data_IF_153152651230
#
_entry.id   IF_153152651230
#
_cell.length_a   1.000
_cell.length_b   1.000
_cell.length_c   1.000
_cell.angle_alpha   90.00
_cell.angle_beta   90.00
_cell.angle_gamma   90.00
#
_symmetry.space_group_name_H-M   'P 1'
#
loop_
_entity.id
_entity.type
_entity.pdbx_description
1 polymer ?
#
# COMPACT_ATOMS: atom_id res chain seq x y z
N UNK A 1 24.77 27.56 -37.94
CA UNK A 1 23.63 27.52 -37.27
C UNK A 1 24.48 26.70 -36.46
N UNK A 2 24.50 27.67 -34.89
CA UNK A 2 24.65 27.00 -33.54
C UNK A 2 23.17 26.11 -33.37
N UNK A 3 23.79 24.28 -32.94
CA UNK A 3 22.61 24.00 -32.31
C UNK A 3 22.09 24.75 -31.36
N UNK A 4 20.32 24.86 -31.35
CA UNK A 4 19.75 25.25 -30.29
C UNK A 4 20.23 24.43 -28.76
N UNK A 5 20.21 24.86 -27.70
CA UNK A 5 20.69 24.27 -26.54
C UNK A 5 19.83 23.40 -26.04
N UNK A 6 20.33 21.91 -25.87
CA UNK A 6 19.04 21.34 -25.80
C UNK A 6 18.08 21.76 -24.14
N UNK A 7 16.61 21.51 -24.18
CA UNK A 7 16.10 21.72 -23.26
C UNK A 7 16.54 21.35 -22.50
N UNK A 8 16.51 22.55 -21.16
CA UNK A 8 17.03 22.74 -19.51
C UNK A 8 16.41 21.33 -18.97
N UNK A 9 16.62 19.90 -18.81
CA UNK A 9 15.34 19.26 -17.77
C UNK A 9 14.96 19.98 -16.56
N UNK A 10 13.79 19.60 -16.29
CA UNK A 10 13.44 20.36 -14.95
C UNK A 10 13.92 19.76 -13.51
N UNK A 11 14.07 20.71 -13.16
CA UNK A 11 14.60 20.51 -11.73
C UNK A 11 13.30 19.96 -10.86
N UNK A 12 13.75 18.47 -10.24
CA UNK A 12 13.21 17.23 -9.76
C UNK A 12 13.63 16.87 -8.12
N UNK A 13 12.82 17.21 -7.42
CA UNK A 13 12.92 16.95 -5.70
C UNK A 13 12.59 15.25 -5.53
N UNK A 14 13.65 14.62 -5.05
CA UNK A 14 12.99 13.69 -4.43
C UNK A 14 12.99 13.29 -2.82
N UNK A 15 11.60 13.28 -2.62
CA UNK A 15 11.14 13.02 -0.80
C UNK A 15 11.27 11.60 -0.23
N UNK A 16 12.47 11.08 0.29
CA UNK A 16 12.25 10.11 1.09
C UNK A 16 11.89 10.14 2.39
N UNK A 17 10.77 9.80 2.95
CA UNK A 17 10.51 9.59 4.39
C UNK A 17 10.69 8.41 5.03
N UNK A 18 12.24 8.71 6.39
CA UNK A 18 12.15 7.78 6.79
C UNK A 18 11.91 7.27 8.40
N UNK A 19 11.35 6.54 8.73
CA UNK A 19 10.99 5.88 10.24
C UNK A 19 11.36 4.30 10.58
N UNK A 20 13.20 4.22 10.98
CA UNK A 20 13.41 3.16 11.35
C UNK A 20 13.65 2.22 10.10
N UNK A 21 13.67 2.74 8.88
CA UNK A 21 13.84 1.76 7.95
C UNK A 21 15.33 1.18 7.82
N UNK A 22 16.19 1.27 8.12
CA UNK A 22 17.50 0.96 8.46
C UNK A 22 17.81 0.50 6.90
N UNK A 23 19.02 -0.37 6.52
CA UNK A 23 18.88 -1.31 5.40
C UNK A 23 18.20 -0.67 4.24
N UNK A 24 17.10 -0.73 4.57
CA UNK A 24 16.22 -0.76 3.13
C UNK A 24 16.34 1.17 2.64
N UNK A 25 16.13 1.63 3.89
CA UNK A 25 16.46 2.95 3.54
C UNK A 25 17.65 3.50 2.74
N UNK A 26 19.07 2.98 2.80
CA UNK A 26 19.99 2.50 2.64
C UNK A 26 19.98 2.65 0.71
N UNK A 27 19.43 1.41 1.07
CA UNK A 27 19.23 0.83 -0.79
C UNK A 27 18.56 1.44 -1.19
N UNK A 28 17.44 1.91 -1.15
CA UNK A 28 16.18 3.27 -1.54
C UNK A 28 17.15 4.20 -2.11
N UNK A 29 17.94 5.00 -0.89
CA UNK A 29 18.97 6.09 -1.51
C UNK A 29 19.69 5.80 -2.32
N UNK A 30 20.62 4.78 -2.52
CA UNK A 30 22.05 4.32 -3.10
C UNK A 30 21.35 4.44 -4.84
N UNK A 31 19.98 3.64 -4.80
CA UNK A 31 19.41 3.33 -5.82
C UNK A 31 18.94 4.51 -6.69
N UNK A 32 18.34 5.52 -6.00
CA UNK A 32 17.88 6.94 -6.48
C UNK A 32 18.88 7.56 -7.02
N UNK A 33 20.29 8.00 -5.60
CA UNK A 33 21.81 8.65 -6.82
C UNK A 33 21.72 8.07 -7.89
N UNK A 34 21.92 6.67 -8.28
CA UNK A 34 21.72 6.35 -9.50
C UNK A 34 21.01 6.43 -10.87
N UNK A 35 19.72 7.14 -10.43
CA UNK A 35 18.73 7.72 -11.23
C UNK A 35 19.45 8.49 -12.15
N UNK A 36 18.55 8.10 -13.77
CA UNK A 36 19.69 8.66 -15.29
C UNK A 36 18.43 9.91 -14.93
N UNK A 37 18.96 10.56 -14.58
CA UNK A 37 18.85 12.45 -14.72
C UNK A 37 19.91 13.36 -14.30
N UNK A 38 20.37 14.37 -14.96
CA UNK A 38 21.27 15.42 -14.40
C UNK A 38 21.06 15.62 -12.95
N UNK A 39 22.94 15.60 -12.22
CA UNK A 39 22.60 15.28 -10.96
C UNK A 39 22.52 17.12 -10.41
N UNK A 40 22.70 18.04 -11.24
CA UNK A 40 22.47 19.32 -10.75
C UNK A 40 20.70 19.76 -10.91
N UNK A 41 19.96 18.53 -11.55
CA UNK A 41 18.75 18.63 -11.46
C UNK A 41 17.80 17.90 -10.61
N UNK A 42 18.53 16.63 -9.89
CA UNK A 42 17.59 16.12 -8.98
C UNK A 42 18.28 16.93 -7.49
N UNK A 43 17.21 16.92 -6.71
CA UNK A 43 17.47 17.25 -5.26
C UNK A 43 17.06 16.09 -4.53
N UNK A 44 18.13 14.86 -4.16
CA UNK A 44 17.41 14.39 -3.05
C UNK A 44 17.31 14.74 -1.30
N UNK A 45 15.98 14.45 -0.91
CA UNK A 45 15.76 14.74 0.75
C UNK A 45 15.18 13.21 1.19
N UNK A 46 16.37 13.13 2.24
CA UNK A 46 15.53 12.43 3.40
C UNK A 46 15.38 13.32 4.15
N UNK A 47 13.97 12.88 4.55
CA UNK A 47 13.36 13.12 5.82
C UNK A 47 12.83 11.68 6.92
N UNK A 48 14.01 12.38 8.23
CA UNK A 48 14.17 11.75 9.01
C UNK A 48 13.26 12.19 10.32
N UNK A 49 11.81 11.12 10.75
CA UNK A 49 10.74 11.17 11.34
C UNK A 49 10.68 10.47 12.60
N UNK A 50 11.67 10.98 13.06
CA UNK A 50 12.44 11.11 14.61
C UNK A 50 12.92 9.29 14.84
N UNK A 51 13.64 8.88 13.86
CA UNK A 51 14.13 7.42 13.75
C UNK A 51 15.70 7.16 15.07
N UNK A 52 15.88 5.88 15.11
CA UNK A 52 16.58 5.43 16.40
C UNK A 52 17.69 4.56 15.82
N UNK A 53 17.27 4.46 14.11
CA UNK A 53 18.47 3.78 13.55
C UNK A 53 19.51 4.15 12.88
N UNK A 54 20.36 3.12 12.29
CA UNK A 54 21.78 4.35 11.48
C UNK A 54 21.86 5.25 10.70
N UNK A 55 20.30 5.11 10.34
CA UNK A 55 20.10 5.42 8.74
C UNK A 55 20.82 7.22 8.64
N UNK A 56 20.02 8.04 9.60
CA UNK A 56 20.77 9.00 9.69
C UNK A 56 22.17 9.19 9.64
N UNK A 57 23.19 8.79 10.24
CA UNK A 57 24.28 8.67 10.65
C UNK A 57 25.46 7.86 8.96
N UNK A 58 25.03 7.15 8.83
CA UNK A 58 25.22 6.77 7.51
C UNK A 58 24.73 7.69 6.14
N UNK A 59 23.73 8.12 6.45
CA UNK A 59 23.53 8.64 4.98
C UNK A 59 24.21 10.15 5.11
N UNK A 60 24.77 10.91 6.72
CA UNK A 60 25.45 11.87 6.37
C UNK A 60 26.79 11.36 6.12
N UNK A 61 27.74 10.20 6.55
CA UNK A 61 28.75 9.90 5.89
C UNK A 61 29.39 9.45 4.98
N UNK A 62 28.13 8.73 4.49
CA UNK A 62 28.19 7.76 3.30
C UNK A 62 27.73 8.46 1.62
N UNK A 63 26.80 9.45 1.65
CA UNK A 63 25.86 9.87 1.44
C UNK A 63 25.54 11.94 0.76
N UNK A 64 26.55 12.23 1.01
CA UNK A 64 26.79 13.47 1.29
C UNK A 64 25.84 14.68 0.43
N UNK A 65 25.32 14.38 -0.81
CA UNK A 65 24.83 14.61 -1.51
C UNK A 65 23.14 14.86 -1.41
N UNK A 66 22.75 14.09 -0.42
CA UNK A 66 21.45 13.69 0.32
C UNK A 66 21.38 14.73 1.28
N UNK A 67 20.20 15.23 0.94
CA UNK A 67 19.89 16.32 2.12
C UNK A 67 19.15 16.11 3.17
N UNK A 68 19.26 16.07 4.53
CA UNK A 68 18.81 15.71 5.36
C UNK A 68 17.27 16.69 6.45
N UNK A 69 16.04 16.33 6.32
CA UNK A 69 15.46 17.09 7.50
C UNK A 69 14.98 16.07 8.80
N UNK A 70 15.62 16.41 9.86
CA UNK A 70 15.15 15.57 10.81
C UNK A 70 13.87 16.02 11.92
N UNK A 71 12.86 15.45 11.81
CA UNK A 71 11.59 16.03 12.95
C UNK A 71 12.08 15.03 14.43
N UNK A 72 12.10 16.25 15.38
CA UNK A 72 11.55 15.50 16.76
C UNK A 72 10.68 14.52 17.18
N UNK A 73 9.84 14.44 16.73
CA UNK A 73 8.52 13.53 16.50
C UNK A 73 8.42 12.92 15.45
N UNK A 74 7.81 11.80 15.63
CA UNK A 74 7.15 11.04 14.11
C UNK A 74 5.56 11.50 14.32
N UNK A 75 6.01 12.33 12.84
CA UNK A 75 4.37 12.92 12.78
C UNK A 75 3.95 12.07 11.38
N UNK A 76 3.92 10.87 11.11
CA UNK A 76 3.37 9.73 10.22
C UNK A 76 3.98 10.05 9.06
N UNK A 77 3.46 9.41 7.30
CA UNK A 77 3.55 9.46 6.66
C UNK A 77 3.27 11.15 6.23
N UNK A 78 1.80 11.76 6.50
CA UNK A 78 1.20 12.80 6.16
C UNK A 78 2.44 13.71 6.39
N UNK A 79 2.73 14.27 7.58
CA UNK A 79 3.05 15.23 8.22
C UNK A 79 4.94 14.79 7.78
N UNK A 80 5.11 13.83 7.91
CA UNK A 80 6.74 13.36 7.35
C UNK A 80 7.51 14.07 6.35
N UNK A 81 5.79 13.91 5.13
CA UNK A 81 5.97 13.72 3.75
C UNK A 81 5.83 15.67 3.45
N UNK A 82 5.03 15.74 4.34
CA UNK A 82 4.98 17.97 4.78
C UNK A 82 5.84 18.42 4.83
N UNK A 83 7.17 17.80 5.47
CA UNK A 83 8.62 18.44 6.21
C UNK A 83 9.57 18.54 4.49
N UNK A 84 8.85 17.30 3.60
CA UNK A 84 10.21 17.55 2.48
C UNK A 84 9.15 18.26 1.96
N UNK A 85 8.25 18.76 1.45
CA UNK A 85 7.10 19.67 0.74
C UNK A 85 7.53 21.13 0.78
N UNK A 86 8.14 21.64 1.73
CA UNK A 86 8.42 22.47 2.12
C UNK A 86 9.70 23.15 1.23
N UNK A 87 9.54 24.69 1.06
CA UNK A 87 9.82 25.40 0.53
C UNK A 87 10.40 25.25 -1.30
N UNK A 88 9.54 25.01 -2.16
CA UNK A 88 9.37 24.91 -3.43
C UNK A 88 9.57 25.71 -4.02
N UNK A 89 10.06 26.96 -3.97
CA UNK A 89 10.59 28.04 -5.22
C UNK A 89 11.90 27.48 -5.90
N UNK A 90 11.41 27.60 -6.66
CA UNK A 90 12.38 26.37 -8.20
C UNK A 90 12.40 25.42 -8.42
N UNK A 91 11.62 24.33 -7.67
CA UNK A 91 11.02 22.82 -7.81
C UNK A 91 10.10 23.04 -9.28
N UNK A 92 10.46 22.35 -9.97
CA UNK A 92 9.31 22.47 -11.04
C UNK A 92 8.53 21.03 -10.83
N UNK A 93 8.75 19.20 -10.05
CA UNK A 93 8.43 18.37 -9.73
C UNK A 93 9.33 17.92 -8.39
N UNK A 94 7.91 17.48 -7.63
CA UNK A 94 8.21 16.76 -6.59
C UNK A 94 8.18 15.19 -6.79
N UNK A 95 8.72 14.40 -6.38
CA UNK A 95 8.73 12.94 -6.55
C UNK A 95 8.78 12.48 -4.85
N UNK A 96 7.44 11.77 -4.60
CA UNK A 96 7.47 11.03 -3.08
C UNK A 96 7.95 9.61 -3.70
N UNK A 97 8.95 8.72 -2.64
CA UNK A 97 9.27 7.56 -3.01
C UNK A 97 9.22 7.12 -1.53
N UNK A 98 8.69 6.19 -1.22
CA UNK A 98 8.68 5.43 0.52
C UNK A 98 10.27 4.84 -0.03
N UNK A 99 10.62 4.64 1.43
CA UNK A 99 11.84 4.01 1.98
C UNK A 99 12.23 2.64 1.19
N UNK A 100 11.36 2.05 0.69
CA UNK A 100 11.48 0.54 0.50
C UNK A 100 10.83 0.30 -0.79
N UNK A 101 11.00 1.14 -1.41
CA UNK A 101 11.23 1.17 -3.07
C UNK A 101 12.37 1.54 -3.72
N UNK A 102 12.80 0.32 -4.64
CA UNK A 102 13.47 -0.03 -5.54
C UNK A 102 13.14 0.73 -6.79
N UNK A 103 14.28 1.67 -7.31
CA UNK A 103 13.67 2.21 -8.80
C UNK A 103 15.13 1.91 -9.65
N UNK A 104 14.64 1.67 -11.20
CA UNK A 104 14.96 1.31 -12.38
C UNK A 104 15.99 2.88 -12.73
N UNK A 105 17.00 3.03 -13.23
CA UNK A 105 17.74 3.93 -13.41
C UNK A 105 17.04 5.31 -14.29
N UNK A 106 16.18 4.92 -15.12
CA UNK A 106 15.35 5.10 -16.22
C UNK A 106 13.88 6.06 -15.94
N UNK A 107 13.53 5.33 -14.41
CA UNK A 107 12.02 5.37 -13.91
C UNK A 107 11.44 6.93 -13.94
N UNK A 108 12.61 8.08 -13.85
CA UNK A 108 11.67 8.81 -13.81
C UNK A 108 11.12 9.98 -15.03
N UNK A 109 12.47 9.96 -15.94
CA UNK A 109 12.41 10.29 -17.35
C UNK A 109 10.47 10.14 -18.07
N UNK A 110 9.86 8.96 -18.23
CA UNK A 110 8.16 8.83 -18.59
C UNK A 110 7.90 9.26 -17.98
N UNK A 111 8.10 9.79 -16.75
CA UNK A 111 7.19 10.45 -15.50
C UNK A 111 6.70 11.43 -16.05
N UNK A 112 8.10 12.67 -16.15
CA UNK A 112 8.15 13.99 -16.46
C UNK A 112 7.54 14.25 -17.77
N UNK A 113 7.89 13.35 -18.84
CA UNK A 113 7.18 13.70 -20.16
C UNK A 113 5.76 13.49 -19.69
N UNK A 114 5.43 12.74 -18.88
CA UNK A 114 3.53 12.65 -19.08
C UNK A 114 2.81 14.05 -18.93
N UNK A 115 3.46 14.38 -17.95
CA UNK A 115 3.63 15.83 -17.27
C UNK A 115 3.65 16.91 -17.91
N UNK A 116 4.66 16.96 -18.88
CA UNK A 116 5.19 18.14 -19.26
C UNK A 116 4.00 18.19 -20.73
N UNK A 117 3.84 16.85 -20.91
CA UNK A 117 2.84 16.88 -22.50
C UNK A 117 1.64 17.32 -22.13
N UNK A 118 0.89 17.17 -20.55
CA UNK A 118 -0.28 17.42 -20.47
C UNK A 118 -0.78 18.13 -18.98
N UNK A 119 -0.97 19.84 -19.15
CA UNK A 119 -0.91 20.72 -18.01
C UNK A 119 -1.90 20.52 -17.39
N UNK A 120 -2.64 19.42 -17.52
CA UNK A 120 -3.71 18.95 -16.30
C UNK A 120 -3.90 18.10 -15.63
N UNK A 121 -2.47 17.53 -16.01
CA UNK A 121 -1.80 16.08 -14.79
C UNK A 121 -1.61 16.85 -13.36
N UNK A 122 -2.37 16.52 -12.39
CA UNK A 122 -1.89 16.71 -10.80
C UNK A 122 -0.68 15.60 -10.30
N UNK A 123 -0.70 14.22 -11.26
CA UNK A 123 0.44 13.19 -10.90
C UNK A 123 0.43 12.68 -12.25
N UNK A 124 1.83 11.73 -11.91
CA UNK A 124 2.05 10.96 -13.26
C UNK A 124 2.48 9.63 -11.95
N UNK A 125 2.00 8.28 -12.16
CA UNK A 125 2.60 7.50 -11.45
C UNK A 125 2.94 6.14 -12.01
N UNK A 126 4.18 5.69 -11.57
CA UNK A 126 4.92 4.69 -12.16
C UNK A 126 3.76 3.51 -12.09
N UNK A 127 4.41 1.79 -12.61
CA UNK A 127 4.20 0.66 -12.14
C UNK A 127 4.55 0.29 -11.02
N UNK A 128 4.25 0.08 -9.79
CA UNK A 128 4.56 -0.32 -8.80
C UNK A 128 4.73 -2.08 -8.73
N UNK A 129 5.64 -2.72 -8.76
CA UNK A 129 5.76 -3.91 -8.66
C UNK A 129 6.07 -4.29 -6.89
N UNK A 130 6.00 -5.66 -6.98
CA UNK A 130 6.27 -6.30 -5.82
C UNK A 130 8.00 -6.58 -6.15
N UNK A 131 9.13 -6.68 -5.29
CA UNK A 131 10.23 -7.06 -5.61
C UNK A 131 10.97 -8.58 -5.88
N UNK A 132 9.57 -9.31 -5.49
CA UNK A 132 9.85 -10.31 -5.68
C UNK A 132 8.91 -10.95 -7.13
N UNK A 133 9.78 -11.80 -7.83
CA UNK A 133 8.98 -12.39 -8.65
C UNK A 133 8.40 -13.74 -7.96
N UNK A 134 7.20 -14.39 -8.69
CA UNK A 134 6.77 -15.34 -7.52
C UNK A 134 6.25 -16.50 -8.49
N UNK A 135 6.19 -17.61 -8.30
CA UNK A 135 5.37 -18.70 -8.62
C UNK A 135 4.34 -19.00 -7.55
N UNK A 136 3.12 -19.78 -8.43
CA UNK A 136 2.44 -20.01 -8.07
C UNK A 136 2.60 -21.79 -7.43
N UNK A 137 1.38 -21.82 -5.92
CA UNK A 137 1.38 -23.17 -5.64
C UNK A 137 0.36 -23.62 -5.48
N UNK A 138 -0.10 -24.53 -5.48
CA UNK A 138 -1.60 -24.62 -5.12
C UNK A 138 -1.95 -25.97 -4.12
N UNK A 139 -1.97 -26.15 -3.49
CA UNK A 139 -2.93 -27.23 -2.03
C UNK A 139 -4.30 -27.66 -2.40
N UNK A 140 -4.40 -28.83 -2.55
CA UNK A 140 -5.49 -29.30 -2.51
C UNK A 140 -5.46 -30.98 -1.49
N UNK A 141 -6.83 -30.48 -0.57
CA UNK A 141 -7.12 -31.25 0.69
C UNK A 141 -8.05 -31.01 0.87
N UNK A 142 -8.68 -32.61 1.50
CA UNK A 142 -10.07 -32.96 2.02
C UNK A 142 -10.26 -31.61 2.93
N UNK A 143 -11.93 -31.72 3.58
CA UNK A 143 -12.01 -30.09 4.11
C UNK A 143 -12.62 -31.25 5.48
N UNK A 144 -12.72 -30.50 6.50
CA UNK A 144 -13.55 -31.41 7.73
C UNK A 144 -13.77 -29.67 8.49
N UNK A 145 -15.44 -30.09 9.12
CA UNK A 145 -16.23 -28.97 9.91
C UNK A 145 -15.67 -29.15 11.21
N UNK A 146 -15.31 -28.30 11.80
CA UNK A 146 -15.18 -28.34 13.59
C UNK A 146 -16.09 -28.00 14.07
N UNK A 147 -17.07 -29.27 14.40
CA UNK A 147 -18.05 -29.12 15.04
C UNK A 147 -18.91 -28.82 15.29
N UNK A 148 -19.79 -27.98 16.57
CA UNK A 148 -21.04 -27.14 16.20
C UNK A 148 -20.58 -25.81 16.49
N UNK A 149 -20.63 -24.66 15.47
CA UNK A 149 -20.72 -23.10 15.48
C UNK A 149 -19.66 -23.09 14.35
N UNK A 150 -18.60 -23.62 13.88
CA UNK A 150 -17.87 -23.52 12.72
C UNK A 150 -18.32 -23.79 11.77
N UNK A 151 -18.61 -22.83 10.55
CA UNK A 151 -19.17 -22.89 9.36
C UNK A 151 -18.11 -23.39 8.28
N UNK A 152 -16.80 -23.18 8.56
CA UNK A 152 -16.08 -23.38 7.29
C UNK A 152 -15.80 -24.95 7.52
N UNK A 153 -15.39 -24.76 6.35
CA UNK A 153 -14.61 -26.04 5.51
C UNK A 153 -12.92 -26.02 5.83
N UNK A 154 -11.95 -26.62 6.65
CA UNK A 154 -11.14 -26.58 6.80
C UNK A 154 -9.70 -28.17 6.47
N UNK A 155 -9.32 -27.45 5.80
CA UNK A 155 -7.79 -28.58 5.31
C UNK A 155 -6.59 -28.51 6.23
N UNK A 156 -5.81 -28.13 6.12
CA UNK A 156 -4.33 -27.97 6.66
C UNK A 156 -4.10 -26.54 7.24
N UNK A 157 -3.65 -26.35 8.30
CA UNK A 157 -2.89 -25.21 8.73
C UNK A 157 -1.46 -24.95 7.99
N UNK A 158 -1.08 -24.17 7.54
CA UNK A 158 -0.06 -22.98 7.00
C UNK A 158 0.56 -22.06 7.75
N UNK A 159 1.47 -22.79 7.96
CA UNK A 159 2.43 -21.54 9.11
C UNK A 159 3.52 -21.24 9.19
N UNK A 160 4.25 -21.53 7.67
CA UNK A 160 5.60 -21.12 7.27
C UNK A 160 5.80 -21.81 5.75
N UNK A 161 6.98 -21.06 5.53
CA UNK A 161 6.95 -21.60 4.15
C UNK A 161 8.78 -21.27 4.04
N UNK A 162 9.80 -22.09 3.26
CA UNK A 162 10.90 -22.25 2.97
C UNK A 162 11.12 -22.10 1.21
N UNK A 163 12.29 -21.76 0.86
CA UNK A 163 12.76 -22.16 -0.76
C UNK A 163 13.97 -22.11 -0.85
N UNK A 164 15.02 -23.45 -0.59
CA UNK A 164 15.94 -23.69 -0.11
C UNK A 164 16.12 -23.45 1.24
N UNK A 165 17.14 -23.31 1.60
CA UNK A 165 17.45 -23.19 3.14
C UNK A 165 16.79 -21.46 3.41
N UNK A 166 16.28 -21.05 2.87
CA UNK A 166 16.07 -19.48 3.59
C UNK A 166 14.50 -19.93 4.11
N UNK A 167 13.97 -19.20 5.23
CA UNK A 167 12.46 -18.79 5.22
C UNK A 167 12.45 -17.49 4.53
N UNK A 168 10.79 -17.74 3.47
CA UNK A 168 10.14 -16.88 3.08
C UNK A 168 8.73 -16.50 3.70
N UNK A 169 8.69 -16.95 4.65
CA UNK A 169 7.16 -17.24 5.12
C UNK A 169 6.79 -15.54 4.92
N UNK A 170 7.23 -14.43 5.35
CA UNK A 170 6.75 -12.62 5.51
C UNK A 170 6.38 -12.08 3.66
N UNK A 171 7.48 -13.02 2.89
CA UNK A 171 7.14 -12.86 1.38
C UNK A 171 6.07 -13.81 0.80
N UNK A 172 5.17 -14.36 1.44
CA UNK A 172 4.53 -15.13 0.94
C UNK A 172 3.06 -14.81 0.99
N UNK A 173 2.64 -14.37 -0.42
CA UNK A 173 1.25 -13.87 -0.98
C UNK A 173 0.26 -15.31 -1.35
N UNK A 174 -0.85 -14.86 -0.46
CA UNK A 174 -1.95 -16.15 0.17
C UNK A 174 -2.99 -15.41 -0.76
N UNK A 175 -3.21 -16.23 -2.25
CA UNK A 175 -4.32 -15.36 -3.20
C UNK A 175 -5.90 -16.14 -3.05
N UNK A 176 -5.83 -17.60 -2.91
CA UNK A 176 -7.71 -17.59 -3.07
C UNK A 176 -7.29 -18.83 -1.65
N UNK A 177 -8.90 -19.52 -1.29
CA UNK A 177 -8.81 -20.50 -0.71
C UNK A 177 -8.10 -20.60 1.35
N UNK A 178 -8.05 -19.57 1.72
CA UNK A 178 -7.55 -19.48 3.06
C UNK A 178 -8.22 -18.73 4.06
N UNK A 179 -8.64 -19.13 5.35
CA UNK A 179 -9.78 -18.58 6.06
C UNK A 179 -8.36 -17.45 6.94
N UNK A 180 -9.11 -16.43 7.72
CA UNK A 180 -8.20 -15.97 8.24
C UNK A 180 -7.19 -15.91 9.79
N UNK A 181 -6.70 -15.43 9.47
CA UNK A 181 -5.34 -15.66 10.37
C UNK A 181 -5.82 -15.88 12.23
N UNK A 182 -5.24 -16.81 12.57
CA UNK A 182 -5.60 -18.01 13.68
C UNK A 182 -4.29 -17.59 14.55
N UNK A 183 -3.93 -17.27 15.98
CA UNK A 183 -2.80 -17.57 16.82
C UNK A 183 -3.37 -18.84 17.20
N UNK A 184 -1.74 -19.38 17.46
CA UNK A 184 -2.21 -20.75 18.23
C UNK A 184 -2.32 -20.37 20.08
N UNK A 185 -3.21 -21.16 20.73
CA UNK A 185 -3.57 -21.01 21.89
C UNK A 185 -2.33 -21.16 22.54
N UNK A 186 -0.65 -21.98 22.80
CA UNK A 186 0.07 -21.99 23.71
C UNK A 186 1.25 -21.90 23.02
N UNK A 187 1.74 -20.45 22.79
CA UNK A 187 3.31 -20.16 22.04
C UNK A 187 3.61 -20.77 20.49
N UNK A 188 2.18 -21.13 19.88
CA UNK A 188 2.82 -21.48 18.51
C UNK A 188 2.75 -20.47 17.63
N UNK A 189 3.19 -20.57 16.54
CA UNK A 189 3.34 -19.65 15.36
C UNK A 189 1.82 -19.10 14.74
N UNK A 190 1.64 -18.20 14.52
CA UNK A 190 0.47 -17.26 14.13
C UNK A 190 0.37 -18.58 12.61
N UNK A 191 -1.08 -19.03 12.61
CA UNK A 191 -1.56 -19.78 11.29
C UNK A 191 -2.20 -19.71 10.21
N UNK A 192 -2.62 -19.69 9.25
CA UNK A 192 -4.04 -19.68 8.58
C UNK A 192 -4.67 -21.31 7.89
N UNK A 193 -5.94 -21.34 8.28
CA UNK A 193 -6.54 -22.56 7.66
C UNK A 193 -6.54 -22.60 6.31
N UNK A 194 -6.34 -23.63 5.40
CA UNK A 194 -6.78 -23.58 4.09
C UNK A 194 -8.42 -23.92 3.85
N UNK A 195 -8.88 -23.77 2.64
CA UNK A 195 -10.07 -24.31 2.14
C UNK A 195 -9.57 -25.59 1.10
N UNK A 196 -10.56 -26.27 0.74
CA UNK A 196 -10.30 -27.45 0.13
C UNK A 196 -9.27 -27.28 -0.92
N UNK A 197 -9.07 -26.18 -1.72
CA UNK A 197 -8.57 -26.23 -2.48
C UNK A 197 -7.56 -24.49 -2.34
N UNK A 198 -6.40 -24.19 -2.08
CA UNK A 198 -5.93 -23.05 -1.94
C UNK A 198 -4.39 -22.82 -2.89
N UNK A 199 -4.55 -21.27 -3.11
CA UNK A 199 -3.50 -20.75 -4.19
C UNK A 199 -2.39 -19.57 -3.30
N UNK A 200 -1.49 -20.04 -3.07
CA UNK A 200 -0.23 -18.92 -2.94
C UNK A 200 0.74 -18.46 -3.70
N UNK A 201 1.32 -17.98 -3.23
CA UNK A 201 2.79 -17.21 -4.46
C UNK A 201 3.41 -17.41 -3.62
N UNK A 202 4.96 -17.86 -4.11
CA UNK A 202 5.86 -18.67 -3.68
C UNK A 202 6.91 -17.42 -4.10
N UNK A 203 7.70 -16.71 -3.27
CA UNK A 203 8.74 -15.58 -3.60
C UNK A 203 10.11 -15.96 -4.03
N UNK A 204 10.37 -15.74 -5.03
CA UNK A 204 11.81 -17.23 -5.64
C UNK A 204 12.72 -15.90 -5.50
N UNK A 205 14.02 -16.47 -4.92
CA UNK A 205 15.05 -15.91 -5.51
C UNK A 205 15.28 -15.22 -6.93
N UNK A 206 16.55 -14.01 -6.59
CA UNK A 206 16.59 -13.59 -7.22
C UNK A 206 17.60 -13.89 -8.49
N UNK A 207 17.66 -14.25 -9.70
CA UNK A 207 18.14 -15.05 -10.49
C UNK A 207 17.52 -16.76 -10.81
N UNK A 208 17.09 -17.34 -9.74
CA UNK A 208 16.65 -18.46 -10.19
C UNK A 208 16.01 -18.46 -11.60
N UNK A 209 16.67 -19.30 -12.26
CA UNK A 209 16.79 -20.19 -13.50
C UNK A 209 16.10 -21.61 -13.36
N UNK A 210 16.51 -22.10 -12.10
CA UNK A 210 16.80 -23.40 -11.74
C UNK A 210 15.70 -24.26 -10.56
N UNK A 211 15.36 -25.20 -10.82
CA UNK A 211 14.23 -26.22 -9.35
C UNK A 211 14.61 -25.66 -8.29
N UNK A 212 14.16 -25.22 -7.57
CA UNK A 212 14.07 -25.10 -6.63
C UNK A 212 13.14 -26.26 -5.32
N UNK A 213 13.64 -26.07 -4.20
CA UNK A 213 12.51 -27.40 -3.09
C UNK A 213 12.14 -26.06 -2.29
N UNK A 214 10.50 -26.21 -2.39
CA UNK A 214 9.73 -25.25 -2.02
C UNK A 214 9.36 -26.16 -0.75
N UNK A 215 9.78 -25.60 0.23
CA UNK A 215 9.02 -26.67 1.23
C UNK A 215 7.64 -25.77 2.21
N UNK A 216 6.69 -26.30 2.69
CA UNK A 216 5.42 -25.53 3.43
C UNK A 216 5.62 -25.85 5.42
N UNK A 217 5.16 -25.37 5.88
CA UNK A 217 5.20 -26.07 7.23
C UNK A 217 3.42 -26.15 7.51
N UNK A 218 3.22 -27.28 7.44
CA UNK A 218 1.82 -27.91 7.35
C UNK A 218 0.90 -28.61 8.46
N UNK A 219 0.23 -28.51 8.85
CA UNK A 219 -0.53 -29.30 10.18
C UNK A 219 -2.13 -29.74 10.03
N UNK A 220 -2.45 -30.53 10.23
CA UNK A 220 -4.29 -30.91 10.38
C UNK A 220 -4.41 -31.34 11.94
N UNK A 221 -5.81 -31.44 11.50
CA UNK A 221 -6.41 -32.01 13.43
C UNK A 221 -6.32 -33.51 13.45
N UNK A 222 -6.47 -34.09 12.14
CA UNK A 222 -5.73 -35.67 12.18
C UNK A 222 -5.26 -35.74 10.63
N UNK A 223 -4.49 -36.87 10.41
CA UNK A 223 -3.44 -36.98 9.39
C UNK A 223 -4.03 -37.29 8.07
N UNK A 224 -4.06 -36.32 7.07
CA UNK A 224 -4.89 -36.00 5.55
C UNK A 224 -4.01 -36.08 4.59
N UNK A 225 -4.42 -36.70 3.32
CA UNK A 225 -3.45 -36.70 2.20
C UNK A 225 -3.63 -35.23 1.90
N UNK A 226 -2.63 -34.54 1.44
CA UNK A 226 -2.72 -33.08 0.94
C UNK A 226 -1.73 -33.14 -0.40
N UNK A 227 -2.00 -32.74 -1.81
CA UNK A 227 -1.51 -32.37 -3.09
C UNK A 227 -1.10 -31.19 -3.07
N UNK A 228 0.44 -30.91 -3.07
CA UNK A 228 0.96 -29.67 -3.82
C UNK A 228 1.39 -29.79 -4.76
N UNK A 229 0.65 -28.36 -6.06
CA UNK A 229 1.19 -28.76 -7.55
C UNK A 229 2.11 -26.89 -7.44
N UNK A 230 3.51 -27.19 -7.96
CA UNK A 230 3.77 -26.19 -8.30
C UNK A 230 4.65 -26.42 -9.39
N UNK A 231 4.04 -25.30 -10.04
CA UNK A 231 4.79 -25.41 -11.21
C UNK A 231 4.94 -26.39 -12.72
N UNK A 232 3.73 -27.40 -12.45
CA UNK A 232 3.72 -28.66 -13.51
C UNK A 232 4.50 -30.36 -12.75
N UNK A 233 5.09 -29.49 -11.43
CA UNK A 233 5.37 -30.43 -10.83
C UNK A 233 4.12 -31.30 -9.67
N UNK A 234 4.31 -32.33 -9.03
CA UNK A 234 3.09 -32.81 -8.04
C UNK A 234 3.78 -33.00 -7.13
N UNK A 235 3.45 -33.06 -5.37
CA UNK A 235 3.75 -34.14 -4.63
C UNK A 235 2.74 -34.64 -4.09
N UNK A 236 2.75 -35.33 -3.29
CA UNK A 236 1.42 -36.27 -2.48
C UNK A 236 2.22 -36.14 -0.80
N UNK A 237 1.77 -35.67 -0.26
CA UNK A 237 1.91 -35.68 1.51
C UNK A 237 0.88 -36.53 2.33
N UNK A 238 0.70 -37.18 3.09
CA UNK A 238 -0.06 -37.44 4.96
C UNK A 238 0.80 -36.09 5.46
N UNK A 239 -0.33 -35.19 6.00
CA UNK A 239 0.37 -34.33 6.47
C UNK A 239 -0.72 -34.66 7.68
N UNK A 240 0.52 -34.68 9.50
CA UNK A 240 0.23 -34.73 10.61
C UNK A 240 -0.69 -34.14 11.48
N UNK A 241 -0.42 -34.18 12.49
CA UNK A 241 -0.95 -33.38 14.09
C UNK A 241 -0.55 -32.15 14.19
N UNK A 242 1.08 -32.34 14.25
CA UNK A 242 1.64 -31.39 14.47
C UNK A 242 2.49 -30.57 13.14
N UNK A 243 3.33 -29.57 13.14
CA UNK A 243 3.87 -29.10 11.93
C UNK A 243 4.81 -29.99 12.11
N UNK A 244 5.26 -30.03 10.49
CA UNK A 244 6.59 -30.63 9.76
C UNK A 244 6.37 -29.84 8.55
N UNK A 245 7.78 -30.33 7.92
CA UNK A 245 7.92 -29.47 6.67
C UNK A 245 7.62 -30.07 5.40
N UNK A 246 7.00 -30.50 4.50
CA UNK A 246 6.59 -30.81 3.43
C UNK A 246 7.19 -30.47 1.84
N UNK A 247 7.57 -31.14 1.12
CA UNK A 247 8.62 -30.29 0.07
C UNK A 247 7.65 -30.77 -1.04
N UNK A 248 7.91 -29.84 -1.94
CA UNK A 248 7.07 -29.79 -3.72
C UNK A 248 8.56 -29.43 -4.00
N UNK A 249 9.19 -29.90 -5.90
CA UNK A 249 9.76 -29.41 -6.64
C UNK A 249 9.14 -27.86 -7.18
N UNK A 250 9.54 -26.55 -7.51
CA UNK A 250 9.17 -25.76 -7.73
C UNK A 250 9.93 -25.07 -8.93
N UNK A 251 9.31 -25.43 -10.46
CA UNK A 251 9.85 -25.31 -11.57
C UNK A 251 8.76 -24.08 -12.22
N UNK A 252 9.57 -23.65 -13.33
CA UNK A 252 8.85 -22.86 -14.39
C UNK A 252 9.33 -21.27 -13.90
N UNK A 253 8.78 -20.16 -15.21
CA UNK A 253 9.63 -19.14 -14.94
C UNK A 253 8.30 -18.07 -13.89
N UNK A 254 9.26 -17.85 -12.80
CA UNK A 254 8.79 -16.58 -12.45
C UNK A 254 7.94 -15.65 -12.57
N UNK A 255 6.96 -14.88 -12.31
CA UNK A 255 6.06 -13.93 -12.56
C UNK A 255 6.06 -12.45 -12.04
N UNK A 256 6.33 -11.40 -12.29
CA UNK A 256 5.97 -10.06 -11.85
C UNK A 256 4.75 -9.99 -11.35
N UNK A 257 4.35 -9.21 -9.82
CA UNK A 257 2.90 -9.13 -9.60
C UNK A 257 2.95 -7.78 -9.00
N UNK A 258 2.06 -7.26 -9.34
CA UNK A 258 1.41 -5.49 -9.41
C UNK A 258 1.47 -5.39 -8.00
N UNK A 259 2.12 -4.32 -7.23
CA UNK A 259 1.57 -3.64 -6.08
C UNK A 259 0.36 -2.56 -6.42
N UNK A 260 0.84 -1.84 -7.36
CA UNK A 260 -0.35 -0.93 -7.26
C UNK A 260 0.40 0.01 -9.16
N UNK A 261 -0.90 0.31 -9.57
CA UNK A 261 -1.26 1.09 -11.14
C UNK A 261 -1.57 1.89 -10.90
N UNK A 262 -2.07 2.69 -10.08
CA UNK A 262 -2.85 3.82 -9.36
C UNK A 262 -3.83 3.39 -8.62
N UNK A 263 -4.71 4.30 -7.73
CA UNK A 263 -5.81 3.74 -7.03
C UNK A 263 -7.12 4.39 -7.31
N UNK A 264 -7.56 3.33 -6.61
CA UNK A 264 -9.77 3.64 -6.98
C UNK A 264 -10.26 3.75 -5.56
N UNK A 265 -11.36 4.63 -5.91
CA UNK A 265 -12.35 3.94 -4.50
C UNK A 265 -13.42 3.04 -5.31
N UNK A 266 -13.58 2.20 -4.25
CA UNK A 266 -14.59 0.58 -4.53
C UNK A 266 -15.72 1.15 -4.37
N UNK A 267 -16.77 0.34 -5.19
CA UNK A 267 -18.55 0.40 -5.02
C UNK A 267 -18.90 0.68 -3.48
N UNK A 268 -18.31 0.01 -2.58
CA UNK A 268 -17.93 0.12 -1.42
C UNK A 268 -17.56 1.53 -0.36
N UNK A 269 -17.06 2.14 -1.11
CA UNK A 269 -16.24 3.55 -0.51
C UNK A 269 -14.77 3.51 0.71
N UNK A 270 -14.15 1.99 -0.25
CA UNK A 270 -13.18 2.09 0.55
C UNK A 270 -11.87 2.37 -0.68
N UNK A 271 -10.69 3.31 -0.32
CA UNK A 271 -9.46 2.93 -1.00
C UNK A 271 -8.62 2.04 -1.34
N UNK A 272 -8.50 1.54 -2.53
CA UNK A 272 -7.91 -0.05 -3.41
C UNK A 272 -6.84 0.39 -4.10
N UNK A 273 -6.23 -0.14 -3.93
CA UNK A 273 -5.05 -0.37 -5.02
C UNK A 273 -5.24 -1.06 -6.63
N UNK A 274 -5.50 -0.74 -7.30
CA UNK A 274 -5.95 -1.27 -8.84
C UNK A 274 -4.64 -1.88 -9.19
N UNK A 275 -4.82 -3.13 -9.69
CA UNK A 275 -4.19 -4.39 -10.04
C UNK A 275 -3.58 -5.20 -8.89
N UNK A 276 -3.53 -4.73 -7.85
CA UNK A 276 -3.10 -5.28 -6.32
C UNK A 276 -2.83 -6.63 -6.43
N UNK A 277 -2.28 -7.48 -6.43
CA UNK A 277 -1.85 -8.98 -6.49
C UNK A 277 -2.37 -9.61 -7.72
N UNK A 278 -2.04 -8.51 -8.77
CA UNK A 278 -2.66 -9.05 -10.03
C UNK A 278 -1.12 -9.51 -10.76
N UNK A 279 -0.98 -10.88 -11.78
CA UNK A 279 0.02 -11.01 -12.28
C UNK A 279 0.18 -9.32 -13.52
N UNK A 280 1.26 -9.04 -13.43
CA UNK A 280 1.57 -7.68 -14.70
C UNK A 280 1.36 -8.28 -16.22
N UNK A 281 2.23 -9.51 -16.20
CA UNK A 281 2.08 -9.78 -17.41
C UNK A 281 0.81 -10.11 -18.69
N UNK A 282 1.19 -9.18 -19.51
CA UNK A 282 -0.56 -9.01 -20.12
C UNK A 282 -1.42 -7.72 -20.17
N UNK A 283 -1.59 -7.39 -18.53
CA UNK A 283 -1.82 -6.30 -17.72
C UNK A 283 -1.31 -5.19 -17.88
N UNK A 284 -2.13 -3.82 -18.23
CA UNK A 284 -1.82 -2.52 -17.49
C UNK A 284 -1.13 -1.99 -18.51
N UNK A 285 -1.16 -2.20 -19.73
CA UNK A 285 0.21 -2.28 -20.95
C UNK A 285 0.27 -0.46 -21.45
N UNK A 286 -0.85 -0.13 -21.20
CA UNK A 286 -1.44 1.37 -21.75
C UNK A 286 -1.03 2.64 -20.67
N UNK A 287 -0.79 3.91 -21.33
CA UNK A 287 -1.50 4.73 -19.78
C UNK A 287 -3.06 5.13 -19.46
N UNK A 288 -3.02 5.12 -18.83
CA UNK A 288 -4.54 5.76 -18.42
C UNK A 288 -4.82 6.50 -17.14
N UNK A 289 -5.50 7.84 -17.17
CA UNK A 289 -6.30 8.18 -16.17
C UNK A 289 -6.87 7.35 -15.05
N UNK A 290 -6.57 7.61 -13.54
CA UNK A 290 -6.68 6.98 -12.70
C UNK A 290 -7.68 7.97 -11.48
N UNK A 291 -8.02 6.95 -10.68
CA UNK A 291 -8.61 7.68 -9.61
C UNK A 291 -7.74 8.65 -8.42
N UNK A 292 -7.16 7.95 -8.33
CA UNK A 292 -6.19 8.68 -7.06
C UNK A 292 -4.62 8.00 -7.31
N UNK A 293 -3.30 8.37 -6.75
CA UNK A 293 -2.19 7.91 -7.18
C UNK A 293 -1.49 7.73 -5.74
N UNK A 294 -0.57 6.64 -5.70
CA UNK A 294 0.04 5.80 -5.00
C UNK A 294 1.42 6.94 -4.02
N UNK A 295 1.14 6.94 -2.52
CA UNK A 295 1.92 7.50 -1.82
C UNK A 295 3.67 6.96 -1.80
N UNK A 296 3.62 5.59 -2.43
CA UNK A 296 4.84 4.89 -2.28
C UNK A 296 6.08 5.78 -3.59
N UNK A 297 5.04 5.75 -4.72
CA UNK A 297 5.92 6.38 -5.57
C UNK A 297 4.87 7.12 -6.10
N UNK A 298 5.54 8.34 -6.29
CA UNK A 298 4.35 9.85 -7.53
C UNK A 298 5.10 10.78 -7.49
N UNK A 299 5.11 11.16 -8.84
CA UNK A 299 5.52 12.49 -9.58
C UNK A 299 4.81 13.80 -9.66
N UNK A 300 4.42 14.58 -8.89
CA UNK A 300 3.66 15.67 -8.30
C UNK A 300 4.59 16.98 -9.01
N UNK A 301 3.76 17.94 -9.76
CA UNK A 301 3.70 18.99 -10.21
C UNK A 301 4.09 20.25 -9.33
N UNK A 302 4.97 21.51 -9.11
CA UNK A 302 4.68 22.48 -7.90
C UNK A 302 3.74 23.06 -8.09
N UNK A 303 2.92 23.39 -9.08
CA UNK A 303 2.00 23.86 -9.14
C UNK A 303 0.78 23.31 -9.02
N UNK A 304 0.43 21.87 -9.17
CA UNK A 304 -0.47 20.93 -8.16
C UNK A 304 -0.40 21.49 -6.71
N UNK A 305 0.45 21.27 -5.85
CA UNK A 305 0.99 21.18 -5.04
C UNK A 305 0.32 22.68 -3.83
N UNK A 306 1.11 23.73 -4.96
CA UNK A 306 0.36 25.12 -4.75
C UNK A 306 -1.39 25.26 -4.65
N UNK A 307 -1.71 24.87 -6.15
CA UNK A 307 -3.11 25.17 -6.07
C UNK A 307 -4.29 24.11 -5.30
N UNK A 308 -3.60 22.61 -4.67
CA UNK A 308 -4.59 21.89 -4.20
C UNK A 308 -3.87 22.01 -2.73
N UNK A 309 -2.37 22.16 -2.55
CA UNK A 309 -1.90 21.83 -0.84
C UNK A 309 -1.41 21.05 -0.32
N UNK A 310 -0.72 20.97 0.61
CA UNK A 310 -0.24 19.34 0.93
C UNK A 310 -0.91 18.65 1.65
N UNK A 311 -0.52 17.73 2.25
CA UNK A 311 -1.39 16.75 3.03
C UNK A 311 -1.93 17.27 4.17
N UNK A 312 -3.14 16.18 4.17
CA UNK A 312 -3.55 16.66 5.98
C UNK A 312 -2.68 16.17 6.78
N UNK A 313 -2.37 16.58 7.97
CA UNK A 313 -1.53 16.02 8.98
C UNK A 313 -2.30 14.99 9.89
N UNK A 314 -3.77 15.17 9.98
CA UNK A 314 -4.73 14.44 10.55
C UNK A 314 -4.67 13.15 10.29
N UNK A 315 -4.39 12.62 9.29
CA UNK A 315 -4.65 11.22 8.77
C UNK A 315 -3.34 10.46 9.14
N UNK A 316 -2.30 11.69 9.74
CA UNK A 316 -1.41 10.50 9.92
C UNK A 316 -0.44 9.53 8.87
N UNK A 317 -1.12 8.73 8.81
CA UNK A 317 -1.24 7.04 7.62
C UNK A 317 -1.75 6.66 7.08
N UNK A 318 -2.12 6.24 5.99
CA UNK A 318 -2.79 5.30 5.12
C UNK A 318 -4.19 6.73 4.76
N UNK A 319 -4.55 6.37 3.54
CA UNK A 319 -5.31 7.47 2.72
C UNK A 319 -5.06 8.93 2.55
N UNK A 320 -4.25 9.19 3.34
CA UNK A 320 -3.93 10.85 3.07
C UNK A 320 -3.36 10.49 1.62
N UNK A 321 -2.98 10.08 0.71
CA UNK A 321 -2.85 10.21 -1.10
C UNK A 321 -4.14 10.47 -1.50
N UNK A 322 -4.88 8.85 -0.85
CA UNK A 322 -6.37 9.30 -1.28
C UNK A 322 -7.14 10.83 -1.38
N UNK A 323 -7.34 11.64 0.27
CA UNK A 323 -7.72 12.55 0.10
C UNK A 323 -7.10 13.71 -0.64
N UNK A 324 -5.56 13.93 -0.88
CA UNK A 324 -5.00 14.82 -1.21
C UNK A 324 -5.06 14.94 -3.13
N UNK A 325 -5.54 13.55 -3.52
CA UNK A 325 -5.79 13.11 -4.96
C UNK A 325 -7.54 13.82 -5.07
N UNK A 326 -8.31 12.80 -4.21
CA UNK A 326 -9.97 13.45 -4.67
C UNK A 326 -9.89 14.67 -4.47
N UNK A 327 -9.15 15.99 -3.13
CA UNK A 327 -9.29 17.00 -3.11
C UNK A 327 -8.52 17.13 -4.61
N UNK A 328 -8.08 17.33 -5.13
CA UNK A 328 -7.75 18.19 -6.33
C UNK A 328 -8.38 17.47 -7.61
N UNK A 329 -8.64 16.18 -7.74
CA UNK A 329 -9.94 16.41 -8.76
C UNK A 329 -11.18 16.61 -8.36
N UNK A 330 -11.62 17.30 -7.47
CA UNK A 330 -12.65 18.62 -7.28
C UNK A 330 -12.28 19.92 -7.60
N UNK A 331 -11.05 19.74 -8.32
CA UNK A 331 -10.54 21.24 -8.78
C UNK A 331 -10.11 20.96 -10.06
N UNK A 332 -10.49 19.76 -10.48
CA UNK A 332 -10.65 19.32 -12.07
C UNK A 332 -9.26 18.52 -12.33
N UNK A 333 -8.11 18.14 -11.39
CA UNK A 333 -6.68 17.61 -11.99
C UNK A 333 -7.48 16.16 -11.72
N UNK A 334 -6.04 15.93 -12.67
CA UNK A 334 -6.60 14.12 -13.54
C UNK A 334 -5.00 13.54 -13.22
N UNK A 335 -4.96 12.56 -13.06
CA UNK A 335 -3.56 11.45 -12.62
C UNK A 335 -3.46 10.64 -13.91
N UNK A 336 -2.28 10.53 -13.85
CA UNK A 336 -1.73 9.63 -15.12
C UNK A 336 -0.84 8.54 -14.71
N UNK A 337 -1.39 7.40 -14.93
CA UNK A 337 -0.14 5.66 -14.71
C UNK A 337 0.63 5.88 -16.03
N UNK A 338 1.75 5.82 -15.68
CA UNK A 338 2.72 5.71 -16.93
C UNK A 338 3.54 4.30 -16.66
N UNK A 339 2.90 3.29 -17.34
CA UNK A 339 3.43 1.82 -17.54
C UNK A 339 4.84 1.85 -17.81
N UNK A 340 5.61 2.88 -18.83
CA UNK A 340 6.89 2.96 -19.33
C UNK A 340 8.22 2.91 -17.80
N UNK A 341 7.41 3.93 -16.59
CA UNK A 341 7.65 4.12 -15.39
C UNK A 341 7.92 2.72 -14.62
N UNK A 342 8.69 2.30 -14.18
CA UNK A 342 8.42 0.37 -13.79
C UNK A 342 9.61 1.24 -11.86
N UNK A 343 8.87 0.70 -11.24
CA UNK A 343 9.83 0.94 -9.81
C UNK A 343 9.16 -0.52 -8.73
N UNK A 344 9.80 -0.97 -7.67
CA UNK A 344 9.94 -2.11 -7.35
C UNK A 344 9.39 -1.71 -5.71
N UNK A 345 8.32 -2.74 -4.84
CA UNK A 345 7.90 -2.04 -3.71
C UNK A 345 8.07 -3.64 -2.53
N UNK A 346 8.54 -3.00 -1.66
CA UNK A 346 9.04 -4.28 -0.74
C UNK A 346 7.56 -4.11 0.26
N UNK A 347 6.82 -3.49 0.21
CA UNK A 347 5.73 -3.56 0.55
C UNK A 347 5.17 -3.33 2.26
N UNK A 348 4.40 -2.89 2.92
CA UNK A 348 4.46 -3.05 4.32
C UNK A 348 5.79 -3.45 4.99
N UNK A 349 6.54 -2.94 5.14
CA UNK A 349 7.77 -3.14 5.62
C UNK A 349 7.86 -2.61 7.19
N UNK A 350 7.60 -1.71 6.91
CA UNK A 350 7.70 -0.58 8.21
C UNK A 350 6.14 -0.93 8.90
N UNK A 351 5.11 -1.38 8.83
CA UNK A 351 3.80 -1.45 9.16
C UNK A 351 3.26 -2.43 8.34
N UNK A 352 3.47 -3.50 9.16
CA UNK A 352 2.60 -4.75 8.95
C UNK A 352 1.22 -4.54 8.18
N UNK A 353 1.22 -5.02 6.86
CA UNK A 353 -0.54 -5.22 6.54
C UNK A 353 -1.57 -5.76 7.81
N UNK A 354 -2.78 -5.15 7.57
CA UNK A 354 -3.48 -5.69 8.83
C UNK A 354 -2.82 -6.08 10.34
N UNK A 355 -1.67 -5.05 10.58
CA UNK A 355 -1.56 -4.70 12.01
C UNK A 355 -2.62 -3.82 12.66
N UNK A 356 -3.15 -4.25 14.48
CA UNK A 356 -3.65 -3.13 14.97
C UNK A 356 -3.53 -1.58 14.58
N UNK A 357 -2.11 -1.54 13.74
CA UNK A 357 -2.04 0.50 13.57
C UNK A 357 -2.96 0.27 12.07
N UNK A 358 -2.48 0.27 11.43
CA UNK A 358 -3.15 -0.11 10.45
C UNK A 358 -4.66 -0.50 10.29
N UNK A 359 -5.08 -1.15 10.98
CA UNK A 359 -6.63 -1.42 10.57
C UNK A 359 -6.67 0.01 11.11
N UNK A 360 -6.70 0.60 12.23
CA UNK A 360 -7.00 1.49 13.44
C UNK A 360 -6.88 2.81 12.27
N UNK A 361 -5.93 3.14 11.77
CA UNK A 361 -5.86 4.35 10.67
C UNK A 361 -6.48 4.23 9.09
N UNK A 362 -6.44 2.92 8.43
CA UNK A 362 -7.55 2.81 7.82
C UNK A 362 -9.28 3.05 7.59
N UNK A 363 -9.39 2.23 8.56
CA UNK A 363 -10.73 2.77 9.30
C UNK A 363 -11.50 4.16 9.74
N UNK A 364 -10.25 4.54 10.98
CA UNK A 364 -10.46 5.70 10.84
C UNK A 364 -10.42 6.90 9.73
N UNK A 365 -9.46 6.82 8.97
CA UNK A 365 -8.99 7.85 7.89
C UNK A 365 -9.98 7.61 6.89
N UNK A 366 -10.61 6.28 6.20
CA UNK A 366 -11.62 6.48 5.19
C UNK A 366 -13.00 7.04 5.67
N UNK A 367 -13.20 7.20 7.04
CA UNK A 367 -14.27 7.71 7.48
C UNK A 367 -14.18 9.25 7.24
N UNK A 368 -13.10 10.04 7.76
CA UNK A 368 -12.74 11.21 7.44
C UNK A 368 -12.29 11.56 6.13
N UNK A 369 -12.46 10.75 5.52
CA UNK A 369 -12.10 11.15 3.29
C UNK A 369 -14.16 11.27 2.85
N UNK A 370 -15.12 9.82 3.49
CA UNK A 370 -15.46 10.29 3.07
C UNK A 370 -17.10 11.49 3.63
N UNK A 371 -16.27 11.93 5.26
CA UNK A 371 -17.10 13.13 6.05
C UNK A 371 -16.80 14.00 4.86
N UNK A 372 -15.25 14.66 4.97
CA UNK A 372 -15.01 15.44 4.09
C UNK A 372 -15.30 15.65 2.47
N UNK A 373 -15.59 14.69 1.77
CA UNK A 373 -15.17 14.39 0.34
C UNK A 373 -16.45 13.72 -0.47
N UNK A 374 -17.04 12.52 0.89
CA UNK A 374 -18.44 11.78 0.25
C UNK A 374 -19.85 12.75 0.22
N UNK A 375 -20.78 12.52 -0.42
CA UNK A 375 -22.07 12.51 -0.26
C UNK A 375 -22.60 12.23 1.26
N UNK A 376 -23.52 13.08 1.98
CA UNK A 376 -24.56 13.15 3.36
C UNK A 376 -24.87 11.49 3.26
N UNK A 377 -25.30 10.80 2.14
CA UNK A 377 -26.01 9.97 1.85
C UNK A 377 -25.00 8.60 2.11
N UNK A 378 -23.88 8.51 1.56
CA UNK A 378 -22.85 8.09 1.74
C UNK A 378 -22.39 7.47 2.92
N UNK A 379 -22.12 9.07 3.51
CA UNK A 379 -21.62 9.35 5.25
C UNK A 379 -22.21 8.43 6.11
N UNK A 380 -23.71 8.43 6.03
CA UNK A 380 -24.92 8.03 6.77
C UNK A 380 -24.73 6.07 6.15
N UNK A 381 -24.88 5.71 4.90
CA UNK A 381 -24.77 4.37 4.74
C UNK A 381 -23.38 3.70 5.32
N UNK A 382 -22.49 4.33 5.13
CA UNK A 382 -21.38 3.37 5.57
C UNK A 382 -21.53 3.20 7.13
N UNK A 383 -21.40 4.87 7.70
CA UNK A 383 -21.68 4.14 9.17
C UNK A 383 -22.76 3.78 9.42
N UNK A 384 -24.09 3.42 9.20
CA UNK A 384 -24.81 2.72 9.05
C UNK A 384 -24.07 0.72 9.16
N UNK A 385 -23.81 0.86 7.92
CA UNK A 385 -22.73 -0.17 7.77
C UNK A 385 -21.59 -0.86 9.03
N UNK A 386 -21.00 0.20 9.19
CA UNK A 386 -19.85 -0.13 10.03
C UNK A 386 -20.63 0.02 11.83
N UNK A 387 -21.89 0.20 11.76
CA UNK A 387 -22.47 -0.19 13.11
C UNK A 387 -22.83 -1.51 13.26
N UNK A 388 -23.79 -2.22 11.71
CA UNK A 388 -24.20 -3.42 11.68
C UNK A 388 -22.80 -4.64 12.26
N UNK A 389 -21.85 -4.10 11.07
CA UNK A 389 -21.01 -5.20 10.87
C UNK A 389 -20.17 -5.20 12.15
N UNK A 390 -20.02 -4.21 12.63
CA UNK A 390 -19.65 -4.18 14.44
C UNK A 390 -20.32 -4.73 15.32
N UNK A 391 -22.08 -4.60 15.06
CA UNK A 391 -22.85 -5.48 15.88
C UNK A 391 -22.83 -6.79 15.96
N UNK A 392 -22.42 -7.11 14.50
CA UNK A 392 -22.58 -8.52 13.79
C UNK A 392 -20.96 -9.47 14.73
N UNK A 393 -19.64 -8.40 14.65
CA UNK A 393 -18.69 -9.00 15.66
C UNK A 393 -19.52 -8.91 17.41
N UNK A 394 -19.88 -7.91 17.66
CA UNK A 394 -20.60 -8.17 19.20
C UNK A 394 -21.07 -9.22 19.39
N UNK A 395 -22.21 -9.64 18.27
CA UNK A 395 -22.75 -10.82 18.47
C UNK A 395 -21.95 -12.42 18.67
N UNK A 396 -20.85 -12.77 17.51
CA UNK A 396 -20.46 -13.77 16.98
C UNK A 396 -19.36 -13.48 18.39
N UNK A 397 -18.62 -12.91 18.73
CA UNK A 397 -17.36 -12.63 19.10
C UNK A 397 -17.35 -12.66 20.77
N UNK A 398 -18.74 -11.88 21.20
CA UNK A 398 -19.07 -11.50 22.48
C UNK A 398 -20.34 -12.55 23.43
N UNK A 399 -21.31 -11.79 22.50
CA UNK A 399 -22.76 -12.43 22.86
C UNK A 399 -22.84 -14.14 23.19
N UNK A 400 -22.40 -14.16 21.77
CA UNK A 400 -22.95 -15.58 21.28
C UNK A 400 -21.67 -16.42 22.28
N UNK A 401 -20.82 -16.21 23.16
CA UNK A 401 -19.83 -16.92 23.26
C UNK A 401 -20.03 -16.93 24.76
N UNK A 402 -20.30 -15.72 25.26
CA UNK A 402 -20.85 -15.44 26.59
C UNK A 402 -22.31 -16.24 27.07
N UNK A 403 -23.31 -16.21 25.55
CA UNK A 403 -24.10 -16.91 26.42
C UNK A 403 -24.24 -18.31 26.34
N UNK A 404 -22.86 -18.84 25.29
CA UNK A 404 -22.56 -20.47 25.81
C UNK A 404 -21.05 -21.33 26.61
N UNK A 405 -21.45 -20.11 27.77
CA UNK A 405 -19.57 -20.00 28.71
C UNK A 405 -18.29 -20.35 28.14
N UNK A 406 -18.53 -19.67 26.96
CA UNK A 406 -17.01 -19.67 26.18
C UNK A 406 -16.38 -18.90 26.46
N UNK A 407 -15.12 -18.44 26.31
CA UNK A 407 -14.30 -17.24 26.42
C UNK A 407 -14.74 -16.51 24.82
N UNK A 408 -14.77 -14.99 25.88
CA UNK A 408 -15.14 -13.67 24.33
C UNK A 408 -14.00 -13.38 23.90
N UNK A 409 -13.89 -13.13 22.88
CA UNK A 409 -12.90 -11.98 21.87
C UNK A 409 -13.53 -10.48 21.48
N UNK A 410 -13.25 -10.08 22.95
CA UNK A 410 -13.72 -8.34 22.10
C UNK A 410 -13.05 -6.96 21.01
N UNK A 411 -12.02 -7.69 20.67
CA UNK A 411 -10.57 -7.47 20.39
C UNK A 411 -11.21 -6.49 18.78
N UNK A 412 -11.70 -7.15 17.98
CA UNK A 412 -12.10 -6.77 16.78
C UNK A 412 -12.98 -5.55 17.06
N UNK A 413 -14.19 -6.19 17.83
CA UNK A 413 -15.24 -5.07 18.56
C UNK A 413 -14.42 -3.51 19.14
N UNK A 414 -13.59 -3.92 19.89
CA UNK A 414 -12.96 -2.72 20.48
C UNK A 414 -12.25 -1.80 19.47
N UNK A 415 -11.67 -2.51 18.55
CA UNK A 415 -10.97 -2.02 17.49
C UNK A 415 -11.39 -1.19 16.46
N UNK A 416 -13.01 -1.64 16.01
CA UNK A 416 -13.66 -0.94 15.36
C UNK A 416 -13.91 0.25 15.94
N UNK A 417 -14.57 0.44 17.33
CA UNK A 417 -15.53 1.27 18.11
C UNK A 417 -14.25 2.36 18.40
N UNK A 418 -13.05 2.28 18.73
CA UNK A 418 -12.08 3.05 18.85
C UNK A 418 -11.51 3.65 17.56
N UNK A 419 -11.63 3.02 16.65
CA UNK A 419 -11.66 3.83 15.21
C UNK A 419 -12.61 4.79 14.75
N UNK A 420 -13.64 4.38 14.38
CA UNK A 420 -14.94 5.03 15.07
C UNK A 420 -15.17 6.42 15.94
N UNK A 421 -14.77 6.39 17.16
CA UNK A 421 -14.67 7.14 17.99
C UNK A 421 -13.41 8.11 17.32
N UNK A 422 -12.35 7.52 17.19
CA UNK A 422 -11.13 8.40 17.03
C UNK A 422 -12.25 9.76 15.63
N UNK A 423 -12.35 9.31 14.65
CA UNK A 423 -13.08 9.35 13.66
C UNK A 423 -14.25 10.68 14.17
N UNK A 424 -14.90 9.87 15.03
CA UNK A 424 -16.09 10.91 15.59
C UNK A 424 -15.70 12.43 16.15
N UNK A 425 -14.40 12.06 16.72
CA UNK A 425 -14.00 13.16 17.73
C UNK A 425 -13.10 14.48 16.61
N UNK A 426 -12.57 13.88 15.35
CA UNK A 426 -12.30 15.19 14.40
C UNK A 426 -13.18 15.07 13.17
N UNK A 427 -14.65 14.43 13.49
CA UNK A 427 -15.87 15.09 12.18
C UNK A 427 -15.73 16.72 12.38
N UNK A 428 -16.14 17.27 13.32
CA UNK A 428 -16.43 18.63 13.51
C UNK A 428 -15.40 19.16 12.43
N UNK A 429 -13.88 18.82 12.34
CA UNK A 429 -13.58 19.82 11.88
C UNK A 429 -13.18 19.51 10.93
N UNK A 430 -13.17 18.11 10.02
CA UNK A 430 -13.93 18.18 8.73
C UNK A 430 -15.00 18.48 8.17
N UNK A 431 -16.01 18.25 9.20
CA UNK A 431 -16.93 19.19 8.65
C UNK A 431 -17.39 20.76 8.34
N UNK A 432 -16.11 21.43 9.50
CA UNK A 432 -16.34 22.65 8.85
C UNK A 432 -15.08 22.92 7.25
N UNK A 433 -14.45 22.26 7.59
CA UNK A 433 -13.16 22.23 6.35
C UNK A 433 -14.06 21.95 5.29
N UNK A 434 -14.81 21.15 5.30
CA UNK A 434 -16.09 20.88 3.82
C UNK A 434 -16.58 21.99 3.57
N UNK A 435 -17.19 22.69 4.57
CA UNK A 435 -17.91 24.00 4.48
C UNK A 435 -17.31 24.81 4.04
N UNK A 436 -16.19 25.18 4.26
CA UNK A 436 -14.98 26.23 3.91
C UNK A 436 -14.31 26.36 2.43
N UNK A 437 -14.21 24.51 2.18
CA UNK A 437 -13.79 24.46 0.71
C UNK A 437 -14.99 24.44 -0.19
N UNK A 438 -16.06 24.34 -0.07
CA UNK A 438 -17.33 24.58 -1.16
C UNK A 438 -17.49 26.04 -0.72
N UNK A 439 -17.56 26.87 0.00
CA UNK A 439 -17.43 28.30 0.00
C UNK A 439 -16.71 29.28 -1.08
N UNK A 440 -15.26 28.62 -0.73
CA UNK A 440 -14.55 29.24 -1.50
C UNK A 440 -14.71 28.56 -3.48
N UNK A 441 -15.02 27.11 -3.35
CA UNK A 441 -15.24 26.94 -4.54
C UNK A 441 -16.37 27.41 -4.91
N UNK A 442 -17.31 28.17 -4.58
CA UNK A 442 -18.52 29.02 -5.01
C UNK A 442 -18.21 30.30 -5.48
N UNK A 443 -17.10 30.88 -4.77
CA UNK A 443 -16.70 32.26 -5.11
C UNK A 443 -15.60 32.08 -6.13
N UNK A 444 -15.23 31.10 -6.05
CA UNK A 444 -14.26 30.90 -7.95
C UNK A 444 -15.13 30.69 -8.58
N UNK A 445 -16.20 30.36 -8.71
CA UNK A 445 -16.95 29.86 -9.84
C UNK A 445 -18.36 30.96 -10.06
N UNK A 446 -17.98 32.10 -10.10
CA UNK A 446 -18.97 33.36 -10.40
C UNK A 446 -17.88 34.02 -11.28
N UNK A 447 -18.38 34.10 -12.71
CA UNK A 447 -17.84 35.04 -13.68
C UNK A 447 -18.30 36.34 -12.93
N UNK A 448 -17.19 37.12 -13.33
CA UNK A 448 -17.26 39.05 -13.19
C UNK A 448 -18.67 38.86 -13.80
N UNK A 449 -19.66 39.17 -13.66
CA UNK A 449 -20.61 40.06 -14.05
C UNK A 449 -20.40 41.38 -14.15
N UNK A 450 -20.04 42.33 -15.09
CA UNK A 450 -19.63 43.49 -15.33
C UNK A 450 -18.62 43.72 -16.13
N UNK A 451 -19.08 43.55 -17.48
CA UNK A 451 -18.58 44.71 -18.80
C UNK A 451 -20.19 44.89 -19.58
N UNK A 452 -20.26 46.33 -19.05
CA UNK A 452 -21.72 46.89 -19.69
C UNK A 452 -20.72 47.22 -21.05
N UNK A 453 -21.15 46.46 -22.01
CA UNK A 453 -21.49 47.32 -23.03
C UNK A 453 -22.15 48.23 -23.31
N UNK A 454 -21.94 49.64 -23.41
CA UNK A 454 -22.47 51.13 -23.85
C UNK A 454 -21.87 51.67 -25.25
N UNK A 455 -22.85 51.57 -25.90
CA UNK A 455 -23.21 51.97 -27.39
C UNK A 455 -22.09 51.60 -27.97
#
# INVERSE_FOLDING_TARGET
MTPLPAPTRPLVRVVVLNFNGGDMTIACLEQLIGTDWPAERLQLVLVDNASTDHVVSDVRRDMPTVSIIESAVNRGFAGGCNLGLHDLDNIDFVALVNNDVLVEPDWLGPLVTALESDPTLGAACPRILFTHRYLDLRITVPTTRRGWGDHRELGVRLSGLRVGDEERWRQVQLVEGFWGLEHAADRGDDFQWTAGEALLRVPMPDGSGLPCCTELLLAADSPVPVTLHAGGEVAHHLVGTEPDWYAVETRGEPFEVINNVGSMLTPDHHGADRGYLEPAEGRYRDPEDVFAWCGAAVLLPRRYLQEVGVFDERFFLYYEDLELSWRGRKQGWRYRYVPASTVRHHHSATTLEGSPLSQHHNERNRLLTLILHGSMRTVCAVLVRHLLVTGSYLRRDVLSPLLRGRPVRSESVRRRLRALGAALRLAPAMLMQRRERRLCGQMAIRPSDGDQIVT
#
